data_IF_835337211272
#
_entry.id   IF_835337211272
#
_cell.length_a   1.000
_cell.length_b   1.000
_cell.length_c   1.000
_cell.angle_alpha   90.00
_cell.angle_beta   90.00
_cell.angle_gamma   90.00
#
_symmetry.space_group_name_H-M   'P 1'
#
loop_
_entity.id
_entity.type
_entity.pdbx_description
1 polymer ?
#
# COMPACT_ATOMS: atom_id res chain seq x y z
N UNK A 1 27.33 -4.59 7.32
CA UNK A 1 27.75 -4.68 5.94
C UNK A 1 27.27 -5.45 4.87
N UNK A 2 26.87 -6.80 5.52
CA UNK A 2 26.07 -8.19 4.68
C UNK A 2 24.95 -7.36 4.55
N UNK A 3 24.13 -6.96 5.04
CA UNK A 3 22.65 -6.11 4.83
C UNK A 3 22.72 -5.48 3.42
N UNK A 4 23.47 -4.25 3.69
CA UNK A 4 23.89 -3.25 2.87
C UNK A 4 24.51 -3.92 1.20
N UNK A 5 25.23 -5.17 1.52
CA UNK A 5 25.76 -6.07 0.64
C UNK A 5 24.76 -6.38 -0.44
N UNK A 6 23.57 -7.14 0.20
CA UNK A 6 22.38 -7.69 0.02
C UNK A 6 21.46 -6.84 -1.10
N UNK A 7 21.22 -6.13 -0.48
CA UNK A 7 20.36 -4.62 -0.63
C UNK A 7 21.07 -3.92 -2.31
N UNK A 8 22.31 -4.01 -2.21
CA UNK A 8 23.27 -3.69 -3.25
C UNK A 8 23.41 -4.77 -4.53
N UNK A 9 23.42 -5.91 -4.20
CA UNK A 9 23.15 -7.00 -5.06
C UNK A 9 21.79 -7.39 -5.70
N UNK A 10 21.17 -6.94 -4.71
CA UNK A 10 19.21 -7.26 -5.60
C UNK A 10 19.41 -6.05 -6.31
N UNK A 11 19.31 -5.24 -6.05
CA UNK A 11 19.38 -3.61 -6.97
C UNK A 11 19.94 -3.40 -8.64
N UNK A 12 21.25 -3.93 -8.25
CA UNK A 12 21.97 -4.43 -9.16
C UNK A 12 21.43 -5.39 -10.22
N UNK A 13 20.80 -6.38 -9.71
CA UNK A 13 20.64 -7.31 -10.74
C UNK A 13 19.27 -7.14 -11.31
N UNK A 14 18.13 -6.48 -10.15
CA UNK A 14 17.11 -5.69 -10.80
C UNK A 14 17.13 -4.68 -12.32
N UNK A 15 18.44 -3.83 -11.86
CA UNK A 15 18.77 -2.79 -12.83
C UNK A 15 19.35 -3.22 -14.20
N UNK A 16 20.59 -4.86 -13.84
CA UNK A 16 21.33 -5.41 -14.61
C UNK A 16 20.16 -6.15 -15.87
N UNK A 17 18.26 -6.61 -15.39
CA UNK A 17 17.93 -6.84 -15.76
C UNK A 17 16.92 -6.28 -16.94
N UNK A 18 16.86 -5.01 -16.27
CA UNK A 18 16.22 -3.90 -17.07
C UNK A 18 16.88 -3.84 -18.03
N UNK A 19 18.24 -3.48 -17.78
CA UNK A 19 19.37 -2.87 -18.79
C UNK A 19 19.15 -3.59 -20.11
N UNK A 20 19.01 -5.29 -19.84
CA UNK A 20 18.91 -6.31 -20.73
C UNK A 20 17.63 -6.45 -21.94
N UNK A 21 16.87 -5.95 -20.67
CA UNK A 21 15.41 -6.09 -21.43
C UNK A 21 15.03 -4.79 -22.39
N UNK A 22 15.70 -3.72 -22.01
CA UNK A 22 15.52 -2.26 -22.89
C UNK A 22 16.95 -2.69 -24.14
N UNK A 23 17.69 -3.31 -24.35
CA UNK A 23 18.61 -3.27 -24.76
C UNK A 23 19.05 -4.44 -25.88
N UNK A 24 18.50 -5.72 -25.74
CA UNK A 24 18.88 -6.55 -26.06
C UNK A 24 17.52 -6.80 -27.20
N UNK A 25 16.58 -6.38 -27.10
CA UNK A 25 15.47 -7.15 -28.28
C UNK A 25 15.49 -5.22 -29.70
N UNK A 26 15.03 -5.97 -30.43
CA UNK A 26 15.14 -4.84 -31.64
C UNK A 26 14.11 -3.65 -31.55
N UNK A 27 14.02 -2.65 -31.72
CA UNK A 27 13.12 -2.08 -30.98
C UNK A 27 12.68 -1.39 -32.49
N UNK A 28 11.64 -1.41 -33.28
CA UNK A 28 11.12 -0.77 -34.24
C UNK A 28 9.60 0.38 -33.92
N UNK A 29 9.91 1.40 -33.48
CA UNK A 29 9.31 2.39 -33.21
C UNK A 29 8.60 3.07 -34.17
N UNK A 30 6.79 2.99 -34.51
CA UNK A 30 6.36 3.81 -35.51
C UNK A 30 5.10 4.54 -34.36
N UNK A 31 4.49 5.21 -34.77
CA UNK A 31 2.91 6.09 -34.48
C UNK A 31 2.18 4.58 -33.34
N UNK A 32 1.88 3.51 -34.11
CA UNK A 32 0.98 2.56 -34.04
C UNK A 32 1.34 2.17 -32.93
N UNK A 33 3.06 1.38 -32.88
CA UNK A 33 2.87 0.83 -31.37
C UNK A 33 3.11 1.54 -30.18
N UNK A 34 3.58 2.77 -30.66
CA UNK A 34 3.54 3.96 -29.22
C UNK A 34 2.40 4.66 -28.97
N UNK A 35 1.00 4.00 -29.86
CA UNK A 35 -0.46 4.89 -29.38
C UNK A 35 -1.07 3.99 -28.29
N UNK A 36 -2.04 4.37 -27.20
CA UNK A 36 -2.39 3.67 -26.17
C UNK A 36 -3.25 2.51 -27.07
N UNK A 37 -3.46 1.54 -26.62
CA UNK A 37 -4.32 0.02 -26.42
C UNK A 37 -5.47 0.32 -25.80
N UNK A 38 -6.52 0.29 -26.83
CA UNK A 38 -8.14 0.18 -26.29
C UNK A 38 -8.70 -1.34 -27.02
N UNK A 39 -8.19 -2.67 -27.43
CA UNK A 39 -9.10 -3.04 -27.64
C UNK A 39 -8.92 -3.61 -28.97
N UNK A 40 -7.95 -2.47 -29.93
CA UNK A 40 -7.85 -2.70 -30.94
C UNK A 40 -8.57 -1.27 -31.64
N UNK A 41 -9.18 -0.78 -31.07
CA UNK A 41 -10.02 1.45 -30.99
C UNK A 41 -9.16 2.11 -31.11
N UNK A 42 -9.10 3.02 -31.46
CA UNK A 42 -8.88 4.32 -31.05
C UNK A 42 -9.30 5.03 -29.96
N UNK A 43 -8.42 5.39 -29.32
CA UNK A 43 -9.01 5.78 -27.93
C UNK A 43 -10.54 6.81 -27.77
N UNK A 44 -11.17 6.76 -27.07
CA UNK A 44 -12.53 7.12 -26.77
C UNK A 44 -12.48 8.24 -25.98
N UNK A 45 -11.40 8.70 -25.18
CA UNK A 45 -10.97 9.81 -24.76
C UNK A 45 -9.60 9.68 -23.64
N UNK A 46 -9.51 10.26 -22.79
CA UNK A 46 -8.34 10.00 -21.55
C UNK A 46 -8.26 9.22 -20.95
N UNK A 47 -7.86 8.65 -20.67
CA UNK A 47 -7.64 7.03 -19.56
C UNK A 47 -7.31 7.54 -18.33
N UNK A 48 -7.40 9.26 -17.84
CA UNK A 48 -7.69 9.82 -16.67
C UNK A 48 -9.23 9.33 -16.37
N UNK A 49 -10.03 8.74 -15.50
CA UNK A 49 -11.33 9.00 -15.44
C UNK A 49 -11.11 9.55 -14.20
N UNK A 50 -12.47 10.11 -13.60
CA UNK A 50 -12.95 10.20 -12.47
C UNK A 50 -13.32 9.37 -11.72
N UNK A 51 -12.41 9.64 -10.47
CA UNK A 51 -11.94 8.37 -9.70
C UNK A 51 -12.98 7.88 -8.19
N UNK A 52 -13.44 7.08 -7.98
CA UNK A 52 -14.87 6.85 -7.04
C UNK A 52 -14.32 7.21 -5.94
N UNK A 53 -14.77 8.18 -4.69
CA UNK A 53 -14.71 8.58 -3.43
C UNK A 53 -14.59 7.36 -2.95
N UNK A 54 -15.25 6.19 -2.95
CA UNK A 54 -15.38 4.75 -2.52
C UNK A 54 -13.89 4.41 -1.87
N UNK A 55 -12.80 4.30 -3.13
CA UNK A 55 -11.50 4.05 -2.86
C UNK A 55 -10.38 4.87 -2.11
N UNK A 56 -11.04 6.06 -2.50
CA UNK A 56 -10.45 7.25 -1.32
C UNK A 56 -10.54 6.98 0.31
N UNK A 57 -12.17 6.94 0.60
CA UNK A 57 -12.26 6.46 1.58
C UNK A 57 -11.26 5.38 2.63
N UNK A 58 -11.46 4.57 2.00
CA UNK A 58 -10.56 3.17 2.18
C UNK A 58 -8.92 3.35 2.43
N UNK A 59 -8.60 4.38 1.30
CA UNK A 59 -7.10 5.03 1.45
C UNK A 59 -6.61 5.99 3.19
N UNK A 60 -7.78 6.67 3.23
CA UNK A 60 -7.66 7.44 3.99
C UNK A 60 -8.11 6.38 5.76
N UNK A 61 -9.03 5.57 5.81
CA UNK A 61 -9.09 4.70 6.63
C UNK A 61 -7.48 3.37 7.10
N UNK A 62 -7.05 3.17 5.92
CA UNK A 62 -5.90 2.62 6.28
C UNK A 62 -4.74 3.21 6.35
N UNK A 63 -4.30 4.20 6.38
CA UNK A 63 -3.63 5.39 6.55
C UNK A 63 -3.81 5.59 8.25
N UNK A 64 -5.30 5.44 8.80
CA UNK A 64 -5.26 5.54 10.48
C UNK A 64 -5.04 4.43 10.77
N UNK A 65 -5.31 3.35 10.64
CA UNK A 65 -5.06 2.07 11.37
C UNK A 65 -3.45 1.82 10.88
N UNK A 66 -2.94 2.47 9.86
CA UNK A 66 -1.34 1.85 9.93
C UNK A 66 -0.52 3.15 11.37
N UNK A 67 -1.34 4.21 11.15
CA UNK A 67 -0.63 5.12 12.08
C UNK A 67 -1.05 4.11 14.01
N UNK A 68 -2.21 3.68 14.10
CA UNK A 68 -2.73 2.77 15.27
C UNK A 68 -2.02 1.72 15.33
N UNK A 69 -1.54 0.85 14.19
CA UNK A 69 -0.95 -0.55 14.35
C UNK A 69 1.25 0.25 14.27
N UNK A 70 1.25 1.61 14.09
CA UNK A 70 2.28 1.66 14.10
C UNK A 70 2.52 1.96 15.67
N UNK A 71 1.62 2.43 16.32
CA UNK A 71 1.57 2.55 18.19
C UNK A 71 1.51 1.31 18.74
N UNK A 72 1.04 0.22 17.89
CA UNK A 72 1.17 -0.90 18.86
C UNK A 72 2.44 -1.84 18.28
N UNK A 73 2.87 -1.32 17.87
CA UNK A 73 4.55 -2.17 17.29
C UNK A 73 5.72 -2.69 18.33
N UNK A 74 5.59 -1.48 19.33
CA UNK A 74 6.45 -1.49 20.12
C UNK A 74 6.12 -2.44 21.59
N UNK A 75 4.50 -3.27 21.40
CA UNK A 75 4.15 -3.97 22.54
C UNK A 75 5.21 -5.21 22.99
N UNK A 76 5.57 -5.62 22.01
CA UNK A 76 6.77 -6.96 22.53
C UNK A 76 8.09 -6.65 23.67
N UNK A 77 8.59 -5.38 23.10
CA UNK A 77 9.31 -4.46 24.05
C UNK A 77 8.77 -3.69 25.00
N UNK A 78 7.45 -3.18 25.33
CA UNK A 78 6.66 -2.84 26.29
C UNK A 78 6.67 -3.88 27.03
N UNK A 79 6.09 -5.50 27.10
CA UNK A 79 5.89 -6.33 27.59
C UNK A 79 7.43 -6.81 28.96
N UNK A 80 7.88 -6.02 28.58
CA UNK A 80 9.24 -6.70 29.45
C UNK A 80 9.20 -5.40 30.63
N UNK A 81 8.50 -4.70 30.95
CA UNK A 81 8.26 -3.19 31.96
C UNK A 81 8.15 -4.03 33.23
N UNK A 82 8.92 -3.48 34.27
CA UNK A 82 8.04 -3.55 35.89
C UNK A 82 6.69 -3.51 35.83
N UNK A 83 6.01 -2.42 35.76
CA UNK A 83 4.83 -2.26 35.77
C UNK A 83 3.50 -2.67 34.43
N UNK A 84 3.73 -4.09 34.29
CA UNK A 84 2.79 -4.99 33.92
C UNK A 84 1.65 -4.26 33.41
N UNK A 85 0.68 -3.97 34.81
CA UNK A 85 -0.46 -3.83 34.75
C UNK A 85 -1.13 -2.44 34.18
N UNK A 86 0.07 -1.56 33.68
CA UNK A 86 -0.10 -0.32 33.35
C UNK A 86 -0.33 -0.81 31.92
N UNK A 87 0.85 -1.62 31.46
CA UNK A 87 1.05 -2.14 29.74
C UNK A 87 -0.06 -2.33 29.35
N UNK A 88 -0.61 -3.56 30.21
CA UNK A 88 -1.89 -4.25 29.81
C UNK A 88 -3.06 -3.45 29.54
N UNK A 89 -3.30 -2.57 30.63
CA UNK A 89 -4.23 -1.51 30.47
C UNK A 89 -4.54 -0.84 29.12
N UNK A 90 -3.06 0.09 28.89
CA UNK A 90 -2.86 0.81 27.91
C UNK A 90 -2.93 -0.33 26.22
N UNK A 91 -2.47 -1.23 25.95
CA UNK A 91 -2.30 -1.81 24.87
C UNK A 91 -3.63 -2.38 24.99
N UNK A 92 -4.64 -2.88 25.79
CA UNK A 92 -6.19 -2.82 25.76
C UNK A 92 -7.16 -1.92 25.05
N UNK A 93 -6.91 -0.74 26.05
CA UNK A 93 -7.29 0.13 25.38
C UNK A 93 -7.21 1.07 23.90
N UNK A 94 -6.14 0.96 23.88
CA UNK A 94 -5.11 1.16 21.49
C UNK A 94 -6.11 -0.21 20.73
N UNK A 95 -5.72 -1.22 21.49
CA UNK A 95 -6.55 -1.97 20.61
C UNK A 95 -8.61 -1.76 20.39
N UNK A 96 -8.89 -1.78 21.38
CA UNK A 96 -10.35 -0.66 21.89
C UNK A 96 -11.21 0.02 20.98
N UNK A 97 -9.59 0.81 20.97
CA UNK A 97 -9.79 2.05 20.38
C UNK A 97 -9.97 1.82 18.54
N UNK A 98 -9.02 0.96 18.08
CA UNK A 98 -8.60 0.74 16.83
C UNK A 98 -10.42 -0.39 16.52
N UNK A 99 -10.66 -0.98 17.33
CA UNK A 99 -11.84 -2.10 17.49
C UNK A 99 -13.08 -1.16 16.89
N UNK A 100 -13.07 -0.03 17.99
CA UNK A 100 -13.99 0.96 17.94
C UNK A 100 -14.43 1.52 16.76
N UNK A 101 -13.38 2.44 15.75
CA UNK A 101 -13.10 2.96 14.99
C UNK A 101 -13.07 2.30 13.93
N UNK A 102 -13.22 0.92 13.57
CA UNK A 102 -13.65 -0.01 12.73
C UNK A 102 -14.93 -0.53 12.72
N UNK A 103 -15.59 -0.18 14.07
CA UNK A 103 -16.64 -0.65 14.36
C UNK A 103 -17.91 0.44 13.79
N UNK A 104 -17.22 1.82 13.86
CA UNK A 104 -17.95 2.94 13.26
C UNK A 104 -18.17 3.02 12.00
N UNK A 105 -17.05 3.50 11.50
CA UNK A 105 -16.77 3.29 10.20
C UNK A 105 -17.57 2.05 9.26
N UNK A 106 -17.57 1.20 9.96
CA UNK A 106 -18.81 -0.16 9.41
C UNK A 106 -20.56 0.25 9.70
N UNK A 107 -20.83 0.56 10.83
CA UNK A 107 -22.12 1.66 10.94
C UNK A 107 -22.70 2.28 10.09
N UNK A 108 -21.75 3.37 9.59
CA UNK A 108 -21.52 4.14 8.71
C UNK A 108 -21.83 4.47 7.61
N UNK A 109 -21.67 2.63 7.04
CA UNK A 109 -21.40 2.18 5.61
C UNK A 109 -20.37 2.49 4.78
N UNK A 110 -19.26 3.28 5.27
CA UNK A 110 -17.97 3.23 4.92
C UNK A 110 -17.58 2.27 3.66
N UNK A 111 -17.79 0.85 4.15
CA UNK A 111 -17.23 -0.20 3.75
C UNK A 111 -18.31 -0.58 3.16
N UNK A 112 -19.46 -0.14 3.01
CA UNK A 112 -20.55 -0.87 2.45
C UNK A 112 -19.92 -0.71 0.28
N UNK A 113 -19.88 -1.55 -0.31
CA UNK A 113 -19.42 -1.55 -1.76
C UNK A 113 -21.25 -2.16 -2.30
N UNK A 114 -21.92 -0.91 -2.49
CA UNK A 114 -22.86 -1.42 -3.13
C UNK A 114 -22.50 -1.42 -4.89
N UNK A 115 -23.00 -2.07 -5.74
CA UNK A 115 -22.40 -2.32 -7.11
C UNK A 115 -23.59 -0.56 -7.77
#
# INVERSE_FOLDING_TARGET
MNLMLTLLTNTLLASLLVLIAFWLPQLNIYAEKTSPYECGFDPMGSARLPFSMKFFLVAITFLLFDLEIALLLPLPWASQTTNLNTMLIMALVLISLLAISLAYEWTQKGLEWTE
#
